data_IF_290151113139
#
_entry.id   IF_290151113139
#
_cell.length_a   1.000
_cell.length_b   1.000
_cell.length_c   1.000
_cell.angle_alpha   90.00
_cell.angle_beta   90.00
_cell.angle_gamma   90.00
#
_symmetry.space_group_name_H-M   'P 1'
#
loop_
_entity.id
_entity.type
_entity.pdbx_description
1 polymer ?
#
# COMPACT_ATOMS: atom_id res chain seq x y z
N UNK A 1 61.46 -26.84 17.34
CA UNK A 1 61.26 -25.27 17.53
C UNK A 1 60.70 -24.30 16.59
N UNK A 2 59.63 -23.76 16.35
CA UNK A 2 58.76 -23.46 15.58
C UNK A 2 58.20 -21.85 15.66
N UNK A 3 58.80 -20.90 15.43
CA UNK A 3 58.48 -19.64 15.52
C UNK A 3 57.47 -19.73 14.66
N UNK A 4 56.46 -19.22 14.87
CA UNK A 4 55.20 -18.55 14.51
C UNK A 4 55.56 -17.01 14.22
N UNK A 5 55.62 -16.17 12.71
CA UNK A 5 55.26 -15.13 12.30
C UNK A 5 53.84 -14.36 12.39
N UNK A 6 53.57 -13.27 13.68
CA UNK A 6 52.03 -12.72 13.25
C UNK A 6 52.20 -11.89 11.90
N UNK A 7 51.26 -11.32 11.50
CA UNK A 7 50.99 -10.66 10.16
C UNK A 7 50.57 -9.01 10.68
N UNK A 8 51.29 -8.51 10.30
CA UNK A 8 51.34 -7.06 10.91
C UNK A 8 50.10 -6.42 10.20
N UNK A 9 49.44 -5.09 11.01
CA UNK A 9 48.32 -4.57 10.80
C UNK A 9 48.20 -3.66 9.47
N UNK A 10 47.53 -3.10 8.88
CA UNK A 10 46.88 -2.45 8.32
C UNK A 10 46.51 -1.48 8.47
N UNK A 11 47.09 -0.10 7.82
CA UNK A 11 47.09 1.23 8.28
C UNK A 11 45.20 1.79 7.76
N UNK A 12 44.86 2.50 8.90
CA UNK A 12 43.50 3.10 8.65
C UNK A 12 43.93 4.60 7.49
N UNK A 13 43.19 4.08 7.04
CA UNK A 13 42.21 5.34 6.09
C UNK A 13 41.08 6.08 6.56
N UNK A 14 42.10 7.57 6.56
CA UNK A 14 41.01 8.54 6.92
C UNK A 14 40.13 8.93 6.01
N UNK A 15 38.68 9.27 6.17
CA UNK A 15 37.72 9.44 5.55
C UNK A 15 37.62 11.62 4.80
N UNK A 16 37.69 11.31 3.54
CA UNK A 16 37.80 11.97 2.80
C UNK A 16 36.57 13.41 2.95
N UNK A 17 36.35 14.37 3.48
CA UNK A 17 35.14 15.15 3.81
C UNK A 17 35.03 15.53 2.20
N UNK A 18 33.91 15.75 1.48
CA UNK A 18 33.38 16.18 0.19
C UNK A 18 32.69 17.07 0.77
N UNK A 19 33.07 18.31 0.75
CA UNK A 19 32.14 19.38 0.82
C UNK A 19 31.41 19.56 -0.32
N UNK A 20 30.19 19.15 -0.55
CA UNK A 20 28.99 19.69 -1.44
C UNK A 20 28.43 21.01 -1.09
N UNK A 21 29.19 22.02 -2.17
CA UNK A 21 28.40 23.73 -1.96
C UNK A 21 27.13 23.44 -1.92
N UNK A 22 26.49 24.65 -1.48
CA UNK A 22 24.90 24.40 -1.80
C UNK A 22 25.05 25.54 -2.89
N UNK A 23 24.00 25.25 -4.12
CA UNK A 23 23.60 26.50 -4.98
C UNK A 23 22.06 26.33 -4.93
N UNK A 24 21.80 27.61 -3.91
CA UNK A 24 20.38 27.86 -4.51
C UNK A 24 20.18 28.97 -5.45
N UNK A 25 19.30 28.70 -6.54
CA UNK A 25 18.99 29.51 -7.55
C UNK A 25 17.34 29.47 -7.49
N UNK A 26 16.79 30.50 -6.52
CA UNK A 26 15.49 30.79 -6.68
C UNK A 26 15.27 31.70 -8.19
N UNK A 27 14.32 31.15 -8.94
CA UNK A 27 13.48 31.85 -9.99
C UNK A 27 12.15 32.44 -9.99
N UNK A 28 11.94 33.71 -9.48
CA UNK A 28 10.73 34.46 -9.60
C UNK A 28 9.66 34.21 -10.01
N UNK A 29 8.36 33.79 -10.12
CA UNK A 29 7.41 33.65 -10.78
C UNK A 29 6.87 34.77 -11.09
N UNK A 30 6.79 35.37 -12.26
CA UNK A 30 5.87 36.26 -12.77
C UNK A 30 4.12 36.30 -13.00
N UNK A 31 3.60 37.40 -12.48
CA UNK A 31 2.38 38.09 -13.29
C UNK A 31 1.37 37.14 -13.08
N UNK A 32 0.40 37.76 -12.66
CA UNK A 32 -0.88 38.03 -12.21
C UNK A 32 -1.23 38.81 -13.76
N UNK A 33 -2.55 38.05 -14.52
CA UNK A 33 -3.23 38.57 -15.46
C UNK A 33 -4.48 38.54 -15.32
N UNK A 34 -5.26 39.61 -14.67
CA UNK A 34 -6.93 39.66 -14.79
C UNK A 34 -7.24 39.29 -15.92
N UNK A 35 -8.46 38.41 -16.09
CA UNK A 35 -9.51 38.43 -17.22
C UNK A 35 -10.66 37.53 -16.70
N UNK A 36 -11.75 37.72 -16.39
CA UNK A 36 -13.07 38.46 -17.27
C UNK A 36 -13.95 37.30 -17.40
N UNK A 37 -15.07 38.31 -17.02
CA UNK A 37 -16.60 38.22 -17.74
C UNK A 37 -16.90 37.03 -17.22
N UNK A 38 -18.04 36.62 -16.37
CA UNK A 38 -19.53 36.14 -16.17
C UNK A 38 -19.92 34.96 -17.52
N UNK A 39 -19.74 33.87 -17.52
CA UNK A 39 -21.16 32.88 -17.74
C UNK A 39 -21.42 31.65 -17.37
N UNK A 40 -22.25 32.09 -16.07
CA UNK A 40 -23.02 30.79 -15.34
C UNK A 40 -24.45 30.73 -14.97
N UNK A 41 -25.18 31.41 -15.30
CA UNK A 41 -26.85 30.79 -14.98
C UNK A 41 -26.97 30.05 -15.52
N UNK A 42 -27.33 29.17 -16.67
CA UNK A 42 -27.34 28.18 -17.71
C UNK A 42 -27.50 26.89 -17.04
N UNK A 43 -26.63 26.18 -16.12
CA UNK A 43 -25.78 25.24 -15.90
C UNK A 43 -26.83 24.22 -14.60
N UNK A 44 -27.39 25.53 -13.29
CA UNK A 44 -28.47 25.22 -12.75
C UNK A 44 -29.96 24.46 -12.88
N UNK A 45 -30.03 25.28 -13.83
CA UNK A 45 -31.79 25.10 -14.74
C UNK A 45 -31.41 23.39 -15.11
N UNK A 46 -31.05 22.81 -15.73
CA UNK A 46 -30.57 21.58 -15.81
C UNK A 46 -30.63 20.16 -15.08
N UNK A 47 -29.97 20.73 -13.74
CA UNK A 47 -29.80 19.64 -12.81
C UNK A 47 -31.15 19.75 -11.63
N UNK A 48 -31.85 20.61 -11.88
CA UNK A 48 -33.56 20.61 -11.06
C UNK A 48 -34.60 19.90 -11.77
N UNK A 49 -33.77 19.11 -13.45
CA UNK A 49 -34.82 18.13 -14.24
C UNK A 49 -35.26 17.13 -13.79
N UNK A 50 -33.64 16.51 -13.48
CA UNK A 50 -33.22 14.95 -13.59
C UNK A 50 -33.86 14.43 -11.79
N UNK A 51 -34.06 15.81 -10.74
CA UNK A 51 -34.65 15.34 -9.99
C UNK A 51 -36.13 15.31 -9.56
N UNK A 52 -36.53 15.57 -10.80
CA UNK A 52 -38.30 14.80 -10.81
C UNK A 52 -38.36 13.21 -11.59
N UNK A 53 -37.09 12.99 -12.32
CA UNK A 53 -37.62 11.53 -13.07
C UNK A 53 -37.29 10.36 -11.60
N UNK A 54 -36.78 10.52 -10.70
CA UNK A 54 -36.25 9.48 -9.58
C UNK A 54 -37.02 9.14 -9.04
N UNK A 55 -38.55 9.90 -8.85
CA UNK A 55 -39.02 9.24 -7.96
C UNK A 55 -40.45 8.18 -8.41
N UNK A 56 -40.30 7.35 -9.47
CA UNK A 56 -40.92 6.19 -9.56
C UNK A 56 -40.81 5.19 -8.81
N UNK A 57 -41.49 4.88 -7.83
CA UNK A 57 -41.53 3.47 -7.62
C UNK A 57 -40.89 2.00 -8.60
N UNK A 58 -39.85 0.81 -8.39
CA UNK A 58 -39.66 0.24 -8.95
C UNK A 58 -40.95 -0.79 -8.75
N UNK A 59 -41.65 -1.63 -10.29
CA UNK A 59 -42.42 -2.61 -10.18
C UNK A 59 -41.67 -3.58 -9.31
N UNK A 60 -42.81 -4.53 -8.39
CA UNK A 60 -42.61 -5.58 -7.66
C UNK A 60 -42.48 -6.77 -8.48
N UNK A 61 -41.48 -6.83 -8.86
CA UNK A 61 -41.56 -8.60 -9.72
C UNK A 61 -41.18 -9.65 -8.27
N UNK A 62 -42.56 -10.16 -8.66
CA UNK A 62 -42.54 -12.08 -8.11
C UNK A 62 -41.38 -12.24 -7.83
N UNK A 63 -40.72 -12.89 -6.61
CA UNK A 63 -39.64 -13.57 -6.37
C UNK A 63 -40.16 -14.96 -6.15
N UNK A 64 -39.93 -15.81 -7.48
CA UNK A 64 -40.19 -17.29 -7.55
C UNK A 64 -38.74 -17.52 -6.47
N UNK A 65 -39.01 -18.50 -5.74
CA UNK A 65 -37.50 -18.98 -4.84
C UNK A 65 -37.05 -20.43 -5.39
N UNK A 66 -36.73 -20.90 -6.64
CA UNK A 66 -36.18 -21.91 -6.17
C UNK A 66 -34.99 -22.50 -5.58
N UNK A 67 -35.80 -23.72 -4.68
CA UNK A 67 -35.50 -24.32 -3.41
C UNK A 67 -33.54 -25.43 -3.74
N UNK A 68 -32.70 -24.72 -4.48
CA UNK A 68 -31.40 -25.38 -4.84
C UNK A 68 -30.84 -26.35 -3.20
N UNK A 69 -31.08 -27.54 -3.89
CA UNK A 69 -29.87 -28.48 -3.00
C UNK A 69 -28.37 -28.12 -2.81
N UNK A 70 -28.01 -28.16 -1.00
CA UNK A 70 -26.93 -27.81 -0.88
C UNK A 70 -26.11 -28.99 -1.58
N UNK A 71 -25.20 -29.09 -2.48
CA UNK A 71 -24.23 -30.21 -2.44
C UNK A 71 -22.57 -30.25 -1.28
N UNK A 72 -22.42 -31.57 -0.85
CA UNK A 72 -21.54 -31.52 0.33
C UNK A 72 -20.73 -30.88 -0.12
N UNK A 73 -19.78 -30.66 1.26
CA UNK A 73 -18.42 -29.85 0.94
C UNK A 73 -17.57 -30.65 0.06
N UNK A 74 -16.80 -30.47 -0.40
CA UNK A 74 -15.52 -30.66 -0.99
C UNK A 74 -14.27 -31.06 0.16
N UNK A 75 -13.34 -32.38 0.21
CA UNK A 75 -12.64 -32.41 1.03
C UNK A 75 -11.67 -30.93 0.81
N UNK A 76 -11.00 -30.52 1.87
CA UNK A 76 -9.85 -29.65 1.79
C UNK A 76 -8.44 -30.52 0.92
N UNK A 77 -7.88 -30.12 0.36
CA UNK A 77 -6.43 -30.65 -0.41
C UNK A 77 -5.89 -30.24 0.62
N UNK A 78 -4.48 -30.61 0.59
CA UNK A 78 -3.22 -30.52 1.45
C UNK A 78 -2.57 -29.50 1.21
N UNK A 79 -2.02 -28.19 1.90
CA UNK A 79 -1.28 -27.39 2.00
C UNK A 79 -0.14 -27.35 0.97
N UNK A 80 -0.01 -26.45 -0.13
CA UNK A 80 1.03 -26.37 -0.94
C UNK A 80 1.45 -25.36 -1.05
N UNK A 81 2.01 -24.00 -0.09
CA UNK A 81 2.92 -22.93 -0.64
C UNK A 81 4.41 -23.30 -1.11
N UNK A 82 4.55 -24.53 -0.55
CA UNK A 82 5.58 -25.14 -0.61
C UNK A 82 6.25 -25.28 -2.34
N UNK A 83 5.40 -26.17 -2.82
CA UNK A 83 5.77 -26.62 -4.24
C UNK A 83 5.65 -24.90 -5.69
N UNK A 84 4.45 -24.19 -4.82
CA UNK A 84 4.72 -23.18 -5.74
C UNK A 84 6.22 -22.11 -5.96
N UNK A 85 6.53 -21.88 -4.88
CA UNK A 85 8.06 -21.38 -4.44
C UNK A 85 8.80 -21.80 -5.51
N UNK A 86 8.87 -23.55 -5.44
CA UNK A 86 10.19 -24.18 -6.16
C UNK A 86 9.70 -24.35 -7.73
N UNK A 87 8.58 -24.08 -7.98
CA UNK A 87 7.93 -24.29 -9.66
C UNK A 87 8.34 -22.98 -10.06
N UNK A 88 8.84 -21.61 -9.18
CA UNK A 88 8.86 -20.47 -9.81
C UNK A 88 10.67 -20.16 -9.91
N UNK A 89 11.26 -20.71 -9.04
CA UNK A 89 12.26 -21.18 -8.91
C UNK A 89 13.03 -21.65 -10.34
N UNK A 90 12.96 -22.98 -10.69
CA UNK A 90 12.91 -23.80 -11.90
C UNK A 90 12.59 -22.79 -13.09
N UNK A 91 11.14 -22.34 -13.15
CA UNK A 91 11.14 -21.72 -14.60
C UNK A 91 11.90 -20.47 -14.36
N UNK A 92 12.35 -19.51 -13.57
CA UNK A 92 13.63 -18.53 -13.65
C UNK A 92 14.92 -18.60 -14.40
N UNK A 93 15.23 -20.53 -13.86
CA UNK A 93 16.74 -21.11 -14.26
C UNK A 93 16.38 -21.35 -15.82
N UNK A 94 14.93 -21.90 -16.31
CA UNK A 94 15.33 -22.14 -17.94
C UNK A 94 15.44 -20.92 -18.97
N UNK A 95 14.39 -19.87 -18.07
CA UNK A 95 14.50 -18.90 -19.18
C UNK A 95 15.99 -17.60 -18.87
N UNK A 96 16.90 -17.74 -18.56
CA UNK A 96 17.96 -17.87 -18.56
C UNK A 96 18.59 -17.89 -19.64
N UNK A 97 18.15 -19.35 -20.63
CA UNK A 97 19.18 -19.67 -22.20
C UNK A 97 17.97 -19.45 -23.11
N UNK A 98 16.99 -18.62 -22.84
CA UNK A 98 16.41 -18.21 -23.98
C UNK A 98 16.89 -16.61 -23.66
N UNK A 99 16.60 -16.22 -25.01
CA UNK A 99 16.77 -15.05 -25.39
C UNK A 99 15.84 -14.11 -24.75
N UNK A 100 16.09 -12.12 -24.45
CA UNK A 100 15.00 -11.59 -23.72
C UNK A 100 13.65 -11.63 -23.81
N UNK A 101 13.30 -11.50 -25.16
CA UNK A 101 11.83 -12.14 -25.25
C UNK A 101 11.44 -13.06 -24.76
N UNK A 102 12.15 -14.44 -24.87
CA UNK A 102 11.31 -15.42 -24.04
C UNK A 102 11.53 -15.31 -22.31
N UNK A 103 12.71 -14.65 -21.77
CA UNK A 103 12.67 -14.25 -20.56
C UNK A 103 11.46 -13.22 -20.20
N UNK A 104 11.13 -12.17 -20.60
CA UNK A 104 9.69 -11.71 -20.46
C UNK A 104 8.41 -12.42 -20.49
N UNK A 105 8.17 -13.50 -21.55
CA UNK A 105 7.05 -13.88 -21.38
C UNK A 105 7.15 -15.02 -20.29
N UNK A 106 8.27 -15.72 -20.06
CA UNK A 106 8.87 -16.67 -18.81
C UNK A 106 8.16 -15.42 -17.27
N UNK A 107 8.67 -14.35 -17.17
CA UNK A 107 8.72 -14.05 -16.34
C UNK A 107 6.67 -13.31 -16.34
N UNK A 108 6.17 -13.22 -17.22
CA UNK A 108 4.64 -12.88 -16.81
C UNK A 108 4.05 -14.23 -16.91
N UNK A 109 4.14 -15.33 -17.17
CA UNK A 109 4.08 -16.40 -17.24
C UNK A 109 3.72 -17.03 -15.30
N UNK A 110 5.24 -16.34 -14.65
CA UNK A 110 5.58 -16.51 -12.99
C UNK A 110 4.61 -15.71 -12.48
N UNK A 111 4.88 -14.48 -13.13
CA UNK A 111 3.67 -13.58 -11.85
C UNK A 111 2.28 -13.95 -12.05
N UNK A 112 1.72 -14.63 -13.49
CA UNK A 112 0.08 -14.98 -13.06
C UNK A 112 -0.23 -15.92 -12.45
N UNK A 113 0.93 -17.37 -12.73
CA UNK A 113 0.95 -18.37 -11.97
C UNK A 113 1.19 -18.11 -10.52
N UNK A 114 1.61 -17.13 -9.82
CA UNK A 114 1.70 -16.40 -8.53
C UNK A 114 0.49 -15.84 -7.81
N UNK A 115 -0.06 -15.20 -8.77
CA UNK A 115 -1.63 -14.58 -8.26
C UNK A 115 -2.80 -15.36 -8.74
N UNK A 116 -2.96 -16.65 -9.64
CA UNK A 116 -3.89 -17.58 -9.47
C UNK A 116 -3.75 -18.52 -8.36
N UNK A 117 -2.14 -18.98 -7.69
CA UNK A 117 -2.14 -19.54 -6.49
C UNK A 117 -2.75 -18.67 -5.35
N UNK A 118 -2.53 -17.26 -5.46
CA UNK A 118 -2.62 -16.35 -4.32
C UNK A 118 -4.10 -16.51 -4.15
N UNK A 119 -4.67 -16.42 -4.97
CA UNK A 119 -6.31 -16.17 -5.17
C UNK A 119 -7.09 -17.20 -4.89
N UNK A 120 -6.60 -18.69 -5.15
CA UNK A 120 -7.02 -19.84 -5.06
C UNK A 120 -6.34 -20.26 -3.21
N UNK A 121 -5.79 -19.41 -2.98
CA UNK A 121 -5.27 -19.74 -1.08
C UNK A 121 -6.02 -18.63 -0.56
N UNK A 122 -6.90 -17.77 -1.24
CA UNK A 122 -7.49 -16.70 -0.60
C UNK A 122 -9.25 -17.33 -0.92
N UNK A 123 -9.48 -18.31 -1.78
CA UNK A 123 -10.97 -18.32 -1.94
C UNK A 123 -11.20 -17.11 -3.07
N UNK A 124 -10.48 -16.67 -3.34
CA UNK A 124 -10.41 -15.28 -4.21
C UNK A 124 -11.18 -15.70 -5.68
N UNK A 125 -12.05 -15.33 -6.96
CA UNK A 125 -12.24 -15.40 -7.98
C UNK A 125 -11.33 -14.19 -8.93
N UNK A 126 -10.26 -14.40 -9.48
CA UNK A 126 -9.22 -13.62 -9.81
C UNK A 126 -9.95 -14.11 -11.34
N UNK A 127 -9.83 -12.60 -12.23
CA UNK A 127 -10.76 -12.54 -13.61
C UNK A 127 -9.22 -11.54 -14.51
N UNK A 128 -9.40 -12.48 -15.56
CA UNK A 128 -8.42 -12.07 -16.79
C UNK A 128 -8.28 -10.92 -16.58
N UNK A 129 -9.11 -9.76 -16.66
CA UNK A 129 -9.19 -8.21 -16.92
C UNK A 129 -8.15 -8.14 -15.92
N UNK A 130 -8.50 -8.34 -14.24
CA UNK A 130 -7.92 -7.71 -13.01
C UNK A 130 -6.42 -8.44 -12.57
N UNK A 131 -6.25 -9.41 -13.13
CA UNK A 131 -4.84 -10.44 -13.38
C UNK A 131 -4.06 -9.03 -14.67
N UNK A 132 -4.26 -8.64 -15.61
CA UNK A 132 -4.13 -7.75 -16.63
C UNK A 132 -3.52 -6.59 -16.04
N UNK A 133 -4.76 -5.59 -15.49
CA UNK A 133 -4.17 -4.77 -14.34
C UNK A 133 -3.27 -4.82 -13.55
N UNK A 134 -3.12 -5.96 -13.14
CA UNK A 134 -2.35 -6.37 -11.63
C UNK A 134 -0.59 -6.12 -12.50
N UNK A 135 -0.67 -7.35 -13.49
CA UNK A 135 0.32 -7.34 -14.27
C UNK A 135 1.38 -5.77 -14.56
N UNK A 136 0.02 -5.39 -15.20
CA UNK A 136 0.51 -3.69 -16.21
C UNK A 136 1.25 -2.54 -14.80
N UNK A 137 0.64 -3.05 -12.94
CA UNK A 137 0.64 -1.98 -12.01
C UNK A 137 1.71 -2.47 -11.17
N UNK A 138 2.30 -3.83 -11.79
CA UNK A 138 3.77 -4.52 -11.25
C UNK A 138 4.59 -3.58 -12.20
N UNK A 139 4.52 -3.65 -13.78
CA UNK A 139 5.15 -2.89 -14.22
C UNK A 139 5.96 -1.31 -14.18
N UNK A 140 4.35 -1.01 -14.21
CA UNK A 140 4.68 0.29 -13.63
C UNK A 140 5.80 1.03 -12.14
N UNK A 141 5.24 0.09 -11.13
CA UNK A 141 5.98 0.13 -10.08
C UNK A 141 7.27 -0.46 -10.37
N UNK A 142 7.56 -1.65 -10.96
CA UNK A 142 9.48 -1.87 -10.97
C UNK A 142 9.65 -0.29 -11.97
N UNK A 143 9.61 0.04 -13.01
CA UNK A 143 10.02 1.28 -13.86
C UNK A 143 10.06 2.35 -12.04
N UNK A 144 8.97 2.72 -11.27
CA UNK A 144 9.04 3.54 -10.64
C UNK A 144 10.42 3.31 -9.94
N UNK A 145 10.48 1.86 -9.18
CA UNK A 145 11.58 1.88 -8.39
C UNK A 145 12.79 2.00 -8.79
N UNK A 146 13.22 1.52 -10.33
CA UNK A 146 14.45 1.94 -11.31
C UNK A 146 14.56 3.46 -10.95
N UNK A 147 13.98 4.10 -11.74
CA UNK A 147 13.64 5.75 -11.60
C UNK A 147 14.53 6.14 -10.03
N UNK A 148 13.26 6.41 -9.60
CA UNK A 148 14.07 6.55 -7.51
C UNK A 148 15.40 5.85 -6.95
N UNK A 149 15.71 4.86 -7.36
CA UNK A 149 16.54 3.96 -7.27
C UNK A 149 16.19 3.31 -6.07
N UNK A 150 15.02 3.35 -5.58
CA UNK A 150 14.59 2.35 -4.61
C UNK A 150 14.70 0.76 -4.72
N UNK A 151 15.39 0.27 -3.95
CA UNK A 151 15.23 -1.25 -3.52
C UNK A 151 14.55 -2.44 -4.31
N UNK A 152 14.59 -2.82 -5.01
CA UNK A 152 13.97 -3.50 -6.56
C UNK A 152 14.11 -4.96 -5.37
N UNK A 153 13.27 -5.72 -4.82
CA UNK A 153 13.05 -7.45 -4.42
C UNK A 153 14.01 -8.08 -5.53
N UNK A 154 14.55 -9.13 -4.82
CA UNK A 154 15.27 -9.94 -6.12
C UNK A 154 13.83 -11.00 -7.04
N UNK A 155 14.57 -10.86 -8.04
CA UNK A 155 13.82 -11.41 -9.44
C UNK A 155 12.88 -10.46 -10.01
N UNK A 156 13.05 -9.37 -9.76
CA UNK A 156 12.31 -8.49 -10.85
C UNK A 156 11.28 -8.45 -10.24
N UNK A 157 9.66 -8.32 -11.59
CA UNK A 157 8.77 -8.13 -11.17
C UNK A 157 8.15 -9.55 -10.60
N UNK A 158 8.50 -10.96 -10.80
CA UNK A 158 8.28 -11.88 -9.96
C UNK A 158 8.29 -11.71 -8.28
N UNK A 159 9.48 -11.16 -8.09
CA UNK A 159 10.03 -10.68 -6.74
C UNK A 159 8.81 -9.95 -5.79
N UNK A 160 8.74 -8.47 -6.93
CA UNK A 160 7.82 -7.81 -6.61
C UNK A 160 6.52 -8.26 -6.11
N UNK A 161 5.82 -8.83 -7.87
CA UNK A 161 4.37 -9.94 -7.29
C UNK A 161 4.75 -10.68 -5.80
N UNK A 162 5.88 -11.52 -5.96
CA UNK A 162 5.64 -11.91 -4.66
C UNK A 162 5.66 -11.28 -3.15
N UNK A 163 6.05 -9.63 -2.98
CA UNK A 163 6.09 -9.11 -1.94
C UNK A 163 5.05 -8.40 -1.78
N UNK A 164 4.69 -7.61 -2.61
CA UNK A 164 3.11 -7.43 -3.34
C UNK A 164 1.87 -8.35 -2.74
N UNK A 165 2.28 -9.63 -2.86
CA UNK A 165 1.33 -10.52 -2.12
C UNK A 165 1.31 -11.15 -1.06
N UNK A 166 2.52 -10.69 -0.42
CA UNK A 166 2.89 -11.00 1.13
C UNK A 166 2.57 -9.79 1.79
N UNK A 167 2.38 -8.75 1.39
CA UNK A 167 2.13 -7.38 2.33
C UNK A 167 0.54 -7.60 2.08
N UNK A 168 -0.41 -7.69 1.28
CA UNK A 168 -1.63 -8.30 1.03
C UNK A 168 -1.93 -9.03 1.89
N UNK A 169 -1.49 -10.56 1.96
CA UNK A 169 -1.50 -11.08 3.45
C UNK A 169 -1.68 -10.48 4.95
N UNK A 170 -0.23 -9.67 4.86
CA UNK A 170 -0.01 -8.76 6.39
C UNK A 170 -1.10 -8.03 6.69
N UNK A 171 -1.35 -7.10 5.30
CA UNK A 171 -2.52 -5.60 5.59
C UNK A 171 -3.60 -6.43 5.77
N UNK A 172 -4.19 -7.79 5.22
CA UNK A 172 -4.95 -7.82 5.06
C UNK A 172 -6.23 -7.03 3.54
N UNK A 173 -5.03 -6.62 3.09
CA UNK A 173 -5.88 -6.14 2.07
C UNK A 173 -6.87 -5.59 1.03
N UNK A 174 -7.62 -7.56 1.10
CA UNK A 174 -8.61 -7.70 0.40
C UNK A 174 -7.96 -7.93 -1.21
N UNK A 175 -7.55 -7.24 -1.75
CA UNK A 175 -6.62 -7.12 -3.11
C UNK A 175 -5.21 -6.78 -3.25
N UNK A 176 -4.49 -7.51 -4.16
CA UNK A 176 -2.98 -7.24 -4.64
C UNK A 176 -3.16 -5.57 -5.20
N UNK A 177 -4.20 -4.94 -6.20
CA UNK A 177 -4.08 -4.19 -6.44
C UNK A 177 -3.97 -3.40 -5.45
N UNK A 178 -4.63 -3.23 -4.34
CA UNK A 178 -4.81 -2.29 -3.52
C UNK A 178 -3.35 -2.03 -2.38
N UNK A 179 -3.01 -3.11 -2.60
CA UNK A 179 -1.20 -3.20 -2.01
C UNK A 179 -0.41 -2.64 -3.26
N UNK A 180 -0.54 -2.75 -3.99
CA UNK A 180 0.39 -2.10 -4.95
C UNK A 180 0.25 -0.58 -5.20
N UNK A 181 -0.97 0.08 -5.10
CA UNK A 181 -1.04 1.39 -5.01
C UNK A 181 -0.86 2.22 -3.45
N UNK A 182 -0.53 1.24 -2.38
CA UNK A 182 -0.03 1.39 -1.01
C UNK A 182 1.88 1.30 -1.62
N UNK A 183 2.29 0.24 -2.33
CA UNK A 183 3.65 0.32 -2.72
C UNK A 183 4.18 1.80 -3.89
N UNK A 184 3.53 1.81 -4.56
CA UNK A 184 3.36 3.10 -5.60
C UNK A 184 3.67 4.37 -4.85
N UNK A 185 2.86 4.93 -3.76
CA UNK A 185 2.57 5.63 -2.76
C UNK A 185 3.87 6.17 -1.72
N UNK A 186 4.11 4.93 -0.90
CA UNK A 186 5.59 4.82 -0.31
C UNK A 186 6.20 3.22 -0.33
N UNK A 187 7.49 3.41 -1.22
CA UNK A 187 8.15 2.55 -1.68
C UNK A 187 8.93 2.09 -0.99
N UNK A 188 9.45 2.37 0.92
CA UNK A 188 9.84 1.95 1.64
C UNK A 188 9.36 0.35 2.34
N UNK A 189 8.47 0.52 1.81
CA UNK A 189 7.19 -0.51 2.62
C UNK A 189 8.06 -1.91 1.86
N UNK A 190 8.67 -1.87 0.82
CA UNK A 190 9.47 -2.77 0.18
C UNK A 190 10.51 -3.29 1.15
N UNK A 191 11.46 -2.67 1.64
CA UNK A 191 12.61 -2.52 2.17
C UNK A 191 12.46 -2.68 3.33
N UNK A 192 11.15 -2.83 3.96
CA UNK A 192 11.32 -2.77 5.20
C UNK A 192 10.83 -4.78 5.85
N UNK A 193 12.14 -4.76 6.67
CA UNK A 193 11.39 -6.32 6.75
C UNK A 193 10.16 -6.76 7.23
N UNK A 194 10.20 -7.74 6.49
CA UNK A 194 7.84 -8.34 6.72
C UNK A 194 7.68 -8.35 8.36
N UNK A 195 8.64 -8.66 9.01
CA UNK A 195 7.77 -9.17 10.45
C UNK A 195 7.61 -7.97 11.18
N UNK A 196 8.06 -6.78 11.01
CA UNK A 196 8.27 -5.45 11.33
C UNK A 196 7.30 -4.70 10.99
N UNK A 197 6.78 -4.85 9.29
CA UNK A 197 5.41 -4.57 8.85
C UNK A 197 3.91 -5.16 9.98
N UNK A 198 4.55 -6.85 9.65
CA UNK A 198 3.39 -7.65 10.30
C UNK A 198 3.17 -7.27 12.01
N UNK A 199 4.18 -6.62 12.62
CA UNK A 199 3.58 -6.36 14.25
C UNK A 199 3.24 -5.01 14.08
N UNK A 200 3.65 -4.17 12.86
CA UNK A 200 2.67 -2.66 13.36
C UNK A 200 1.28 -2.65 12.97
N UNK A 201 1.13 -3.99 11.76
CA UNK A 201 -0.14 -4.00 11.45
C UNK A 201 -1.08 -4.42 12.81
N UNK A 202 -0.29 -5.54 13.48
CA UNK A 202 -1.39 -6.08 14.83
C UNK A 202 -1.35 -4.88 15.72
N UNK A 203 -0.30 -4.26 15.80
CA UNK A 203 -0.15 -3.51 16.94
C UNK A 203 -1.35 -2.16 17.03
N UNK A 204 -1.61 -2.03 15.68
CA UNK A 204 -2.45 -0.97 14.83
C UNK A 204 -3.85 -1.70 15.24
N UNK A 205 -3.97 -2.94 14.84
CA UNK A 205 -5.25 -3.63 15.24
C UNK A 205 -5.76 -3.53 17.04
N UNK A 206 -4.62 -3.76 17.62
CA UNK A 206 -4.90 -3.93 19.15
C UNK A 206 -5.06 -2.24 19.91
N UNK A 207 -4.29 -1.77 19.25
CA UNK A 207 -5.42 -0.42 19.41
C UNK A 207 -6.06 0.40 19.05
N UNK A 208 -6.62 0.10 17.64
CA UNK A 208 -7.90 0.47 17.13
C UNK A 208 -8.44 -0.85 16.69
N UNK A 209 -9.14 -1.46 17.81
CA UNK A 209 -9.73 -3.13 17.68
C UNK A 209 -10.85 -3.05 16.14
N UNK A 210 -11.39 -1.60 16.53
CA UNK A 210 -13.07 -1.25 15.29
C UNK A 210 -12.36 -1.11 14.39
N UNK A 211 -11.02 -1.13 13.88
CA UNK A 211 -10.51 -0.13 12.93
C UNK A 211 -10.48 -1.06 12.05
N UNK A 212 -10.50 -0.95 10.39
CA UNK A 212 -10.18 -1.46 9.11
C UNK A 212 -8.40 -0.80 9.28
N UNK A 213 -7.65 -2.19 9.46
CA UNK A 213 -6.26 -1.37 9.38
C UNK A 213 -5.91 -1.19 8.13
N UNK A 214 -5.88 -2.04 6.94
CA UNK A 214 -5.99 -2.18 5.61
C UNK A 214 -5.84 -0.70 5.02
N UNK A 215 -7.38 -0.35 5.63
CA UNK A 215 -7.76 1.43 5.02
C UNK A 215 -6.76 2.36 5.76
N UNK A 216 -7.01 2.04 7.12
CA UNK A 216 -6.00 3.15 7.55
C UNK A 216 -4.46 3.25 7.10
N UNK A 217 -3.62 1.70 6.81
CA UNK A 217 -2.74 1.53 6.24
C UNK A 217 -2.43 2.83 4.55
N UNK A 218 -3.75 2.34 3.93
CA UNK A 218 -3.63 2.36 2.95
C UNK A 218 -3.92 4.13 2.66
N UNK A 219 -4.28 4.82 3.74
CA UNK A 219 -4.68 6.23 4.11
C UNK A 219 -3.20 6.61 4.55
N UNK A 220 -2.74 6.23 5.31
CA UNK A 220 -1.17 6.89 5.73
C UNK A 220 -0.24 5.38 6.21
N UNK A 221 0.36 4.84 4.70
CA UNK A 221 0.96 4.09 5.16
C UNK A 221 2.72 3.89 5.77
N UNK A 222 3.16 5.56 6.18
CA UNK A 222 3.80 5.23 7.16
C UNK A 222 4.02 4.80 8.53
N UNK A 223 2.49 4.45 9.22
CA UNK A 223 2.39 3.80 10.12
C UNK A 223 2.94 2.46 10.23
N UNK A 224 2.71 1.94 9.18
CA UNK A 224 3.81 0.56 8.83
C UNK A 224 5.32 0.50 9.08
N UNK A 225 5.46 1.55 8.82
CA UNK A 225 7.21 2.26 8.84
C UNK A 225 7.64 2.44 10.56
N UNK A 226 7.04 3.14 10.68
CA UNK A 226 7.09 4.30 12.16
C UNK A 226 7.54 3.49 13.20
N UNK A 227 8.40 4.03 13.85
CA UNK A 227 8.88 3.27 15.65
C UNK A 227 7.88 2.88 16.76
N UNK A 228 7.31 1.69 17.36
CA UNK A 228 6.45 1.89 18.20
C UNK A 228 5.81 2.94 19.05
N UNK A 229 7.08 3.40 19.29
CA UNK A 229 6.70 4.63 21.09
C UNK A 229 6.01 5.79 20.09
N UNK A 230 6.80 5.77 18.87
CA UNK A 230 5.88 6.79 17.63
C UNK A 230 4.55 6.84 17.76
N UNK A 231 4.15 5.83 16.81
CA UNK A 231 3.13 5.28 16.55
C UNK A 231 1.96 5.29 17.51
N UNK A 232 1.92 4.60 18.63
CA UNK A 232 1.09 4.82 19.91
C UNK A 232 0.93 6.73 20.20
N UNK A 233 1.86 6.80 19.92
CA UNK A 233 1.97 8.26 20.68
C UNK A 233 1.24 9.20 19.24
N UNK A 234 1.09 9.11 18.01
CA UNK A 234 0.28 9.28 16.97
C UNK A 234 -1.07 9.10 17.02
N UNK A 235 -1.24 7.39 17.26
CA UNK A 235 -2.53 7.15 17.23
C UNK A 235 -3.35 7.64 18.59
N UNK A 236 -2.49 7.55 19.83
CA UNK A 236 -3.12 7.99 20.94
C UNK A 236 -3.68 9.13 20.97
N UNK A 237 -2.48 10.18 20.35
CA UNK A 237 -3.07 11.60 20.21
C UNK A 237 -4.27 12.26 19.27
N UNK A 238 -4.40 11.39 18.54
CA UNK A 238 -5.39 11.41 17.20
C UNK A 238 -6.70 10.98 17.95
N UNK A 239 -6.34 10.06 18.61
CA UNK A 239 -7.81 9.36 19.14
C UNK A 239 -8.48 10.14 20.62
N UNK A 240 -7.42 10.76 21.22
CA UNK A 240 -7.50 11.55 22.29
C UNK A 240 -8.65 13.12 21.45
N UNK A 241 -8.27 13.08 20.35
CA UNK A 241 -8.91 14.56 19.95
C UNK A 241 -10.12 14.24 19.17
N UNK A 242 -10.04 13.23 18.54
CA UNK A 242 -11.24 12.34 18.02
C UNK A 242 -12.47 12.53 19.05
N UNK A 243 -11.74 12.26 20.30
CA UNK A 243 -13.01 11.83 21.39
C UNK A 243 -13.63 13.27 21.78
N UNK A 244 -12.39 14.36 21.70
CA UNK A 244 -12.77 15.51 22.31
C UNK A 244 -13.86 16.23 21.57
N UNK A 245 -13.49 15.79 20.10
CA UNK A 245 -14.44 16.60 18.99
C UNK A 245 -15.74 16.09 18.76
N UNK A 246 -15.98 14.76 19.78
CA UNK A 246 -17.21 13.92 18.75
C UNK A 246 -17.63 13.56 20.48
N UNK A 247 -17.66 14.06 21.28
CA UNK A 247 -18.57 13.40 22.88
C UNK A 247 -19.47 12.88 22.66
N UNK A 248 -19.93 11.41 23.62
CA UNK A 248 -20.95 10.91 23.57
C UNK A 248 -20.68 9.96 22.11
N UNK A 249 -20.03 9.79 21.19
CA UNK A 249 -20.01 8.83 20.08
C UNK A 249 -19.37 8.07 20.03
N UNK A 250 -20.01 7.16 19.71
CA UNK A 250 -19.09 5.56 19.38
C UNK A 250 -18.07 5.81 18.28
N UNK A 251 -17.20 6.82 18.24
CA UNK A 251 -16.55 7.59 16.71
C UNK A 251 -15.08 5.94 16.25
N UNK A 252 -14.96 4.78 17.59
CA UNK A 252 -13.98 3.97 17.52
C UNK A 252 -14.98 2.93 16.53
N UNK A 253 -16.45 2.46 16.65
CA UNK A 253 -17.15 1.95 16.03
C UNK A 253 -17.34 2.30 14.18
N UNK A 254 -17.25 4.07 14.01
CA UNK A 254 -17.16 4.45 12.83
C UNK A 254 -15.72 4.43 12.10
N UNK A 255 -14.89 4.07 12.59
CA UNK A 255 -13.43 4.07 11.58
C UNK A 255 -13.70 2.88 11.11
N UNK A 256 -14.07 2.01 11.58
CA UNK A 256 -14.37 0.16 10.68
C UNK A 256 -16.07 0.48 9.57
N UNK A 257 -16.26 1.40 10.03
CA UNK A 257 -17.44 1.84 8.69
C UNK A 257 -17.17 2.63 7.53
N UNK A 258 -15.65 3.36 7.76
CA UNK A 258 -15.28 4.09 7.00
C UNK A 258 -16.04 5.65 7.05
N UNK A 259 -15.73 6.23 6.14
CA UNK A 259 -16.28 7.77 6.12
C UNK A 259 -15.77 8.65 7.14
N UNK A 260 -16.55 9.98 7.10
CA UNK A 260 -15.91 11.35 7.65
C UNK A 260 -15.20 11.15 8.94
N UNK A 261 -15.47 10.40 9.55
CA UNK A 261 -15.26 9.91 11.33
C UNK A 261 -13.27 9.58 10.93
N UNK A 262 -13.45 8.50 9.70
CA UNK A 262 -12.13 7.68 9.42
C UNK A 262 -11.21 8.98 8.87
N UNK A 263 -11.71 9.55 7.96
CA UNK A 263 -10.99 10.80 7.29
C UNK A 263 -10.61 11.29 8.25
N UNK A 264 -11.09 12.26 9.18
CA UNK A 264 -10.67 13.23 10.45
C UNK A 264 -9.75 12.45 10.71
N UNK A 265 -9.95 11.25 11.56
CA UNK A 265 -9.07 10.37 11.91
C UNK A 265 -7.67 10.20 11.52
N UNK A 266 -7.68 9.81 10.37
CA UNK A 266 -6.84 9.94 9.33
C UNK A 266 -5.69 11.30 9.14
N UNK A 267 -6.50 12.18 8.67
CA UNK A 267 -6.07 13.93 8.57
C UNK A 267 -5.47 14.34 10.08
N UNK A 268 -5.58 13.78 11.51
CA UNK A 268 -5.10 13.81 12.94
C UNK A 268 -4.13 12.90 12.81
N UNK A 269 -3.81 12.25 12.15
CA UNK A 269 -2.35 11.11 12.59
C UNK A 269 -0.79 11.66 12.17
N UNK A 270 -1.21 13.00 11.06
CA UNK A 270 -0.30 13.84 10.58
C UNK A 270 0.22 15.21 11.14
N UNK A 271 -0.55 15.81 12.42
CA UNK A 271 -0.68 17.26 12.80
C UNK A 271 0.23 17.20 14.30
N UNK A 272 0.25 16.26 14.66
CA UNK A 272 0.97 15.94 16.03
C UNK A 272 2.65 16.56 15.81
N UNK A 273 3.45 16.41 14.65
CA UNK A 273 4.74 16.44 14.85
C UNK A 273 5.44 18.32 14.99
N UNK A 274 4.26 19.26 14.36
CA UNK A 274 4.61 20.58 14.37
C UNK A 274 4.63 22.10 15.56
N UNK A 275 4.26 21.08 16.77
CA UNK A 275 3.57 22.07 17.72
C UNK A 275 4.86 22.66 18.45
N UNK A 276 5.89 21.59 18.63
CA UNK A 276 6.88 21.26 20.25
C UNK A 276 8.19 22.13 19.62
N UNK A 277 8.31 22.51 18.57
CA UNK A 277 9.62 22.78 18.30
C UNK A 277 9.88 24.66 18.01
N UNK A 278 8.85 25.82 18.01
CA UNK A 278 8.83 26.74 18.05
C UNK A 278 8.75 27.26 19.47
N UNK A 279 9.60 27.50 20.48
CA UNK A 279 9.23 28.17 21.38
C UNK A 279 10.59 28.05 22.88
N UNK A 280 11.52 28.32 21.71
CA UNK A 280 13.11 28.44 22.34
C UNK A 280 14.33 29.46 21.98
N UNK A 281 13.49 30.46 21.13
CA UNK A 281 14.18 31.71 20.61
C UNK A 281 14.17 32.89 20.97
N UNK A 282 14.53 33.02 22.55
CA UNK A 282 14.27 34.24 23.59
C UNK A 282 16.18 34.85 24.05
N UNK A 283 17.14 35.08 22.84
CA UNK A 283 18.53 35.54 23.54
C UNK A 283 18.31 36.85 22.76
#
# INVERSE_FOLDING_TARGET
MSTVRQPAAAPSGAPRRRRVAAARVAAPWPGAADAGASAAPQQQQQQQQVLHHHNMPPPLQQQHKPEQQQPAAPARPPSAPAAAAAAAAAAAAAAAAAGPAAEADATDAAVRALLRAHAASASHVLFPAEEDIICRELEMLELLLQNTRASTPPGGRAGLAAAALELTNVFAAGSPFRTLQMLKRHPGLLAAPRGAVAARALQLKLLLPAADVADLIYQKPSLALMGQREMEEQVGGAAKRMRALMPGTQWEARLGAGGTAFMSFCSMLGSGGLTGAQSGGGG
#
